data_IF_345505926407
#
_entry.id   IF_345505926407
#
_cell.length_a   1.000
_cell.length_b   1.000
_cell.length_c   1.000
_cell.angle_alpha   90.00
_cell.angle_beta   90.00
_cell.angle_gamma   90.00
#
_symmetry.space_group_name_H-M   'P 1'
#
loop_
_entity.id
_entity.type
_entity.pdbx_description
1 polymer ?
#
# COMPACT_ATOMS: atom_id res chain seq x y z
N UNK A 1 9.25 -6.11 12.10
CA UNK A 1 8.20 -6.59 11.74
C UNK A 1 8.35 -7.48 10.13
N UNK A 2 9.20 -6.82 9.51
CA UNK A 2 9.47 -6.99 8.55
C UNK A 2 10.46 -8.66 8.08
N UNK A 3 10.58 -9.25 7.80
CA UNK A 3 11.54 -11.03 7.39
C UNK A 3 10.90 -11.23 6.22
N UNK A 4 12.09 -11.60 5.38
CA UNK A 4 12.19 -11.98 3.94
C UNK A 4 10.76 -11.30 2.95
N UNK A 5 9.76 -11.54 3.07
CA UNK A 5 8.74 -11.51 2.09
C UNK A 5 7.41 -11.94 2.96
N UNK A 6 7.50 -11.59 4.15
CA UNK A 6 6.27 -11.56 5.22
C UNK A 6 6.52 -9.99 6.11
N UNK A 7 6.00 -9.20 6.23
CA UNK A 7 5.44 -8.17 7.18
C UNK A 7 4.01 -9.00 8.46
N UNK A 8 4.95 -9.18 9.49
CA UNK A 8 3.69 -9.62 11.05
C UNK A 8 3.53 -8.33 11.61
N UNK A 9 2.61 -8.47 12.21
CA UNK A 9 2.00 -7.64 12.78
C UNK A 9 1.56 -8.46 13.97
N UNK A 10 1.99 -7.58 15.28
CA UNK A 10 1.78 -8.74 16.43
C UNK A 10 0.25 -8.64 17.00
N UNK A 11 -0.29 -9.21 17.56
CA UNK A 11 -1.63 -9.11 17.99
C UNK A 11 -2.01 -8.02 19.15
N UNK A 12 -0.95 -7.51 19.87
CA UNK A 12 -1.43 -6.05 20.69
C UNK A 12 -1.76 -4.76 19.95
N UNK A 13 -1.28 -4.79 18.17
CA UNK A 13 -1.29 -3.93 17.59
C UNK A 13 -2.52 -3.89 16.87
N UNK A 14 -3.21 -5.34 16.83
CA UNK A 14 -4.15 -5.61 15.78
C UNK A 14 -5.48 -5.41 16.45
N UNK A 15 -6.51 -5.18 16.07
CA UNK A 15 -8.02 -4.62 16.59
C UNK A 15 -8.39 -6.33 17.24
N UNK A 16 -8.56 -7.13 16.43
CA UNK A 16 -8.76 -8.69 17.08
C UNK A 16 -7.84 -9.37 17.99
N UNK A 17 -6.23 -8.64 18.26
CA UNK A 17 -5.77 -9.15 19.14
C UNK A 17 -5.47 -10.43 18.62
N UNK A 18 -5.20 -11.11 17.43
CA UNK A 18 -4.91 -11.88 16.85
C UNK A 18 -3.39 -11.37 15.50
N UNK A 19 -2.60 -11.95 15.75
CA UNK A 19 -1.42 -12.18 15.03
C UNK A 19 -2.04 -11.99 13.44
N UNK A 20 -1.21 -11.08 12.58
CA UNK A 20 -1.61 -10.59 11.31
C UNK A 20 -0.32 -10.83 9.93
N UNK A 21 -0.33 -11.78 9.47
CA UNK A 21 0.76 -11.84 8.42
C UNK A 21 0.28 -11.34 7.37
N UNK A 22 0.97 -10.20 6.69
CA UNK A 22 0.87 -9.84 5.42
C UNK A 22 2.42 -10.24 4.08
N UNK A 23 1.68 -10.90 3.10
CA UNK A 23 2.65 -11.20 2.44
C UNK A 23 3.65 -10.06 1.37
N UNK A 24 4.51 -10.06 1.27
CA UNK A 24 5.28 -9.05 0.87
C UNK A 24 5.82 -9.50 -0.77
N UNK A 25 5.45 -9.15 -1.82
CA UNK A 25 5.69 -9.26 -2.99
C UNK A 25 7.26 -8.39 -3.66
N UNK A 26 7.67 -9.12 -4.01
CA UNK A 26 9.36 -8.49 -4.66
C UNK A 26 8.81 -7.05 -4.89
N UNK A 27 7.86 -6.56 -5.78
CA UNK A 27 7.73 -4.94 -5.77
C UNK A 27 7.70 -4.20 -4.46
N UNK A 28 6.37 -4.52 -4.04
CA UNK A 28 6.00 -4.20 -2.69
C UNK A 28 7.47 -3.76 -1.46
N UNK A 29 8.48 -4.91 -1.85
CA UNK A 29 9.65 -4.90 -0.88
C UNK A 29 10.87 -3.90 -1.60
N UNK A 30 10.50 -3.57 -2.63
CA UNK A 30 11.12 -2.32 -3.61
C UNK A 30 10.80 -1.11 -3.25
N UNK A 31 9.59 -0.90 -3.08
CA UNK A 31 9.27 0.15 -2.47
C UNK A 31 9.26 1.04 -1.38
N UNK A 32 9.47 -0.23 0.11
CA UNK A 32 10.03 -0.29 0.90
C UNK A 32 10.77 0.30 1.54
N UNK A 33 12.21 -0.85 0.30
CA UNK A 33 13.32 -0.45 0.52
C UNK A 33 13.60 1.20 0.18
N UNK A 34 13.28 1.65 -1.07
CA UNK A 34 12.98 2.67 -1.76
C UNK A 34 12.70 3.78 -0.47
N UNK A 35 11.38 3.86 0.46
CA UNK A 35 10.96 4.91 0.95
C UNK A 35 11.82 5.05 2.03
N UNK A 36 12.35 3.65 2.86
CA UNK A 36 13.67 3.93 3.72
C UNK A 36 14.68 4.62 3.34
N UNK A 37 15.41 4.23 1.89
CA UNK A 37 16.76 5.10 1.26
C UNK A 37 16.44 6.51 1.11
N UNK A 38 15.10 7.23 0.65
CA UNK A 38 14.91 8.21 0.97
C UNK A 38 14.38 9.08 1.81
N UNK A 39 14.13 8.17 3.18
CA UNK A 39 14.05 9.13 4.24
C UNK A 39 15.03 9.95 4.38
N UNK A 40 14.61 11.15 5.31
CA UNK A 40 16.08 11.91 6.07
C UNK A 40 16.51 11.60 7.39
N UNK A 41 15.84 9.94 8.01
CA UNK A 41 16.31 9.22 9.04
C UNK A 41 16.83 8.12 8.48
N UNK A 42 18.02 8.02 7.92
CA UNK A 42 18.33 6.47 7.45
C UNK A 42 18.71 5.61 8.12
N UNK A 43 19.06 6.25 9.61
CA UNK A 43 19.52 5.47 10.66
C UNK A 43 18.23 4.69 11.69
N UNK A 44 16.88 5.59 11.50
CA UNK A 44 15.53 5.08 11.78
C UNK A 44 15.48 3.44 12.08
N UNK A 45 14.93 2.74 12.83
CA UNK A 45 14.05 1.79 12.85
C UNK A 45 13.03 1.12 12.06
N UNK A 46 12.49 2.65 11.76
CA UNK A 46 10.79 2.38 11.37
C UNK A 46 11.10 2.67 9.47
N UNK A 47 10.39 1.92 8.53
CA UNK A 47 10.63 2.82 7.61
C UNK A 47 9.89 4.13 7.13
N UNK A 48 8.88 4.26 7.76
CA UNK A 48 8.31 6.07 7.65
C UNK A 48 8.44 6.51 9.28
N UNK A 49 9.85 7.25 9.43
CA UNK A 49 9.86 7.74 10.28
C UNK A 49 9.23 8.84 10.45
N UNK A 50 8.99 9.62 11.66
CA UNK A 50 8.49 10.50 12.23
C UNK A 50 9.09 11.80 11.45
N UNK A 51 8.92 13.02 11.89
CA UNK A 51 9.71 14.31 12.32
C UNK A 51 10.63 13.89 13.11
N UNK A 52 11.04 13.23 13.84
CA UNK A 52 12.13 12.23 15.18
C UNK A 52 12.47 11.55 14.81
N UNK A 53 13.65 10.93 14.54
CA UNK A 53 13.86 9.34 14.08
C UNK A 53 13.67 8.06 15.28
N UNK A 54 13.27 8.13 16.29
CA UNK A 54 12.94 7.86 16.76
C UNK A 54 11.52 7.23 17.23
N UNK A 55 10.30 7.89 16.74
CA UNK A 55 9.05 7.64 16.11
C UNK A 55 8.62 7.23 14.80
N UNK A 56 7.46 6.77 14.82
CA UNK A 56 6.95 6.46 13.52
C UNK A 56 5.94 7.61 12.90
N UNK A 57 5.94 7.81 11.62
CA UNK A 57 5.01 8.80 10.67
C UNK A 57 4.13 8.71 11.59
N UNK A 58 3.07 10.15 11.25
CA UNK A 58 1.56 10.10 12.02
C UNK A 58 0.82 9.39 10.96
N UNK A 59 -0.34 8.75 11.87
CA UNK A 59 -1.19 7.90 11.30
C UNK A 59 -2.10 8.86 9.87
N UNK A 60 -2.11 9.97 9.83
CA UNK A 60 -2.50 10.58 9.19
C UNK A 60 -1.99 11.68 8.24
N UNK A 61 -1.06 10.88 7.82
CA UNK A 61 0.11 11.75 6.82
C UNK A 61 -0.01 11.47 5.30
N UNK A 62 -0.55 10.28 5.06
CA UNK A 62 -1.33 9.70 4.09
C UNK A 62 -2.57 10.57 3.53
N UNK A 63 -3.61 10.38 4.67
CA UNK A 63 -4.88 11.29 4.65
C UNK A 63 -4.31 12.67 4.27
N UNK A 64 -3.40 13.66 4.80
CA UNK A 64 -2.83 15.36 4.53
C UNK A 64 -2.12 15.17 2.94
N UNK A 65 -1.62 14.33 2.68
CA UNK A 65 -0.96 13.99 1.44
C UNK A 65 -1.62 14.27 0.71
N UNK A 66 -2.90 12.95 0.31
CA UNK A 66 -4.18 13.08 -0.58
C UNK A 66 -4.67 14.73 -0.55
N UNK A 67 -5.25 15.14 0.83
CA UNK A 67 -6.22 15.92 0.41
C UNK A 67 -5.62 17.54 -0.33
N UNK A 68 -3.83 17.42 -0.16
CA UNK A 68 -3.50 18.32 -0.50
C UNK A 68 -2.55 18.19 -1.84
N UNK A 69 -2.29 17.23 -2.05
CA UNK A 69 -2.58 17.08 -4.12
C UNK A 69 -3.55 16.74 -4.63
N UNK A 70 -3.47 18.23 -5.63
CA UNK A 70 -4.35 18.32 -6.50
C UNK A 70 -5.41 17.34 -7.22
N UNK A 71 -4.34 16.07 -7.29
CA UNK A 71 -4.77 14.96 -8.07
C UNK A 71 -5.71 14.20 -7.31
N UNK A 72 -5.84 14.03 -6.06
CA UNK A 72 -6.25 13.31 -5.41
C UNK A 72 -7.39 14.00 -4.43
N UNK A 73 -7.18 15.49 -4.30
CA UNK A 73 -7.86 16.12 -3.53
C UNK A 73 -9.39 15.51 -4.01
N UNK A 74 -10.50 15.27 -3.11
CA UNK A 74 -12.28 15.16 -3.76
C UNK A 74 -11.95 14.31 -4.56
N UNK A 75 -11.12 13.19 -4.80
CA UNK A 75 -11.26 12.26 -5.22
C UNK A 75 -11.28 10.60 -5.07
N UNK A 76 -9.98 10.69 -3.67
CA UNK A 76 -10.02 9.42 -3.36
C UNK A 76 -9.69 10.11 -1.61
N UNK A 77 -9.77 9.19 -0.99
CA UNK A 77 -9.38 8.96 0.38
C UNK A 77 -8.57 7.48 0.44
N UNK A 78 -7.68 7.70 1.66
CA UNK A 78 -7.22 6.17 1.95
C UNK A 78 -7.85 4.98 2.01
N UNK A 79 -8.67 5.44 2.71
CA UNK A 79 -10.09 3.88 2.73
C UNK A 79 -10.21 3.74 1.07
N UNK A 80 -10.95 4.31 0.31
CA UNK A 80 -10.73 4.34 -1.01
C UNK A 80 -9.92 3.23 -2.02
N UNK A 81 -8.78 3.04 -1.81
CA UNK A 81 -7.51 2.33 -1.82
C UNK A 81 -7.96 0.83 -1.12
N UNK A 82 -8.61 0.82 -0.17
CA UNK A 82 -9.10 -0.29 0.28
C UNK A 82 -10.18 -1.14 -0.26
N UNK A 83 -10.95 -0.05 -0.83
CA UNK A 83 -12.11 -0.62 -1.83
C UNK A 83 -12.05 -0.53 -3.18
N UNK A 84 -11.22 -0.03 -3.91
CA UNK A 84 -10.54 -0.47 -4.83
C UNK A 84 -9.75 -1.84 -5.24
N UNK A 85 -9.02 -2.43 -4.33
CA UNK A 85 -8.49 -3.25 -3.97
C UNK A 85 -9.65 -4.61 -4.16
N UNK A 86 -10.66 -4.41 -3.27
CA UNK A 86 -11.36 -5.60 -3.22
C UNK A 86 -12.20 -5.19 -4.20
N UNK A 87 -12.96 -4.80 -4.76
CA UNK A 87 -13.68 -4.62 -6.32
C UNK A 87 -12.50 -5.83 -7.55
N UNK A 88 -11.29 -5.04 -7.39
CA UNK A 88 -10.65 -5.90 -8.51
C UNK A 88 -10.90 -7.14 -8.00
N UNK A 89 -10.65 -7.38 -6.78
CA UNK A 89 -10.50 -8.86 -6.41
C UNK A 89 -11.52 -9.25 -6.94
N UNK A 90 -12.75 -9.22 -6.37
CA UNK A 90 -14.48 -9.88 -6.95
C UNK A 90 -14.31 -10.03 -8.65
N UNK A 91 -13.65 -8.94 -9.45
CA UNK A 91 -13.71 -9.00 -10.87
C UNK A 91 -12.89 -9.90 -11.74
N UNK A 92 -11.37 -10.48 -10.43
CA UNK A 92 -11.13 -11.45 -10.97
C UNK A 92 -11.09 -12.68 -10.27
N UNK A 93 -12.39 -13.02 -9.73
CA UNK A 93 -12.54 -14.54 -9.07
C UNK A 93 -12.23 -14.71 -7.89
N UNK A 94 -11.27 -13.55 -6.99
CA UNK A 94 -10.95 -13.94 -5.69
C UNK A 94 -12.08 -14.64 -5.00
N UNK A 95 -11.49 -15.63 -4.15
CA UNK A 95 -12.97 -16.28 -3.28
C UNK A 95 -12.95 -15.43 -1.98
N UNK A 96 -14.23 -15.21 -1.81
CA UNK A 96 -14.75 -14.21 -0.65
C UNK A 96 -13.51 -15.02 0.72
N UNK A 97 -13.18 -15.81 1.08
CA UNK A 97 -12.51 -15.68 2.41
C UNK A 97 -10.64 -15.30 1.97
N UNK A 98 -10.66 -15.40 0.86
CA UNK A 98 -8.73 -15.19 0.81
C UNK A 98 -9.30 -13.54 0.16
N UNK A 99 -9.82 -12.88 -0.15
CA UNK A 99 -10.13 -11.60 -0.57
C UNK A 99 -10.66 -10.38 1.00
N UNK A 100 -11.25 -10.96 1.77
CA UNK A 100 -11.66 -10.79 3.50
C UNK A 100 -10.11 -10.72 3.97
N UNK A 101 -9.60 -11.92 4.07
CA UNK A 101 -8.14 -12.20 4.23
C UNK A 101 -7.09 -10.92 4.20
N UNK A 102 -6.88 -11.18 2.76
CA UNK A 102 -6.07 -9.74 2.08
C UNK A 102 -6.18 -8.30 3.08
N UNK A 103 -7.67 -8.52 3.07
CA UNK A 103 -8.16 -6.49 4.03
C UNK A 103 -8.02 -6.88 5.32
N UNK A 104 -7.29 -7.70 5.95
CA UNK A 104 -7.24 -8.35 7.27
C UNK A 104 -9.17 -8.32 8.07
N UNK A 105 -9.81 -8.77 7.30
CA UNK A 105 -11.69 -8.65 7.74
C UNK A 105 -11.22 -10.20 8.40
N UNK A 106 -12.33 -10.06 9.46
CA UNK A 106 -13.12 -11.69 9.92
C UNK A 106 -14.26 -12.27 8.90
N UNK A 107 -13.74 -13.06 8.57
CA UNK A 107 -14.83 -13.85 8.01
C UNK A 107 -15.48 -14.54 9.02
N UNK A 108 -16.56 -15.06 8.59
CA UNK A 108 -17.73 -15.74 9.28
C UNK A 108 -17.90 -16.19 11.09
N UNK A 109 -18.48 -17.00 11.58
CA UNK A 109 -19.01 -16.87 12.60
C UNK A 109 -17.91 -17.16 14.06
N UNK A 110 -18.12 -17.35 15.24
CA UNK A 110 -17.18 -17.43 16.13
C UNK A 110 -17.13 -19.41 15.88
N UNK A 111 -18.53 -19.79 15.37
CA UNK A 111 -17.69 -21.53 14.89
C UNK A 111 -17.16 -21.47 14.30
N UNK A 112 -17.68 -20.85 13.02
CA UNK A 112 -16.77 -21.60 11.68
C UNK A 112 -15.15 -20.83 11.79
N UNK A 113 -14.97 -19.82 12.71
CA UNK A 113 -13.37 -19.48 12.82
C UNK A 113 -12.80 -20.32 13.58
N UNK A 114 -13.47 -21.21 14.86
CA UNK A 114 -12.89 -22.16 15.68
C UNK A 114 -12.37 -23.30 14.77
N UNK A 115 -12.56 -23.67 13.27
CA UNK A 115 -12.12 -24.52 12.50
C UNK A 115 -10.98 -24.06 11.34
N UNK A 116 -11.21 -22.47 11.06
CA UNK A 116 -9.92 -21.89 10.27
C UNK A 116 -8.69 -21.60 10.81
N UNK A 117 -8.42 -22.64 10.55
CA UNK A 117 -6.80 -22.33 11.35
C UNK A 117 -5.71 -22.01 9.77
N UNK A 118 -6.28 -21.79 9.04
CA UNK A 118 -4.99 -21.46 7.78
C UNK A 118 -5.47 -19.79 7.43
N UNK A 119 -4.68 -18.75 7.67
CA UNK A 119 -4.67 -17.19 7.41
C UNK A 119 -4.71 -17.25 5.36
N UNK A 120 -4.28 -18.03 4.97
CA UNK A 120 -4.50 -18.15 3.28
C UNK A 120 -3.17 -18.08 2.97
N UNK A 121 -2.22 -17.59 3.68
CA UNK A 121 -0.90 -17.08 3.22
C UNK A 121 -0.33 -16.99 1.74
N UNK A 122 -0.37 -18.40 1.68
CA UNK A 122 -0.17 -18.82 0.03
C UNK A 122 -0.89 -18.42 -1.31
N UNK A 123 -1.88 -18.20 -0.96
CA UNK A 123 -3.14 -17.26 -1.68
C UNK A 123 -3.17 -16.15 -2.01
N UNK A 124 -2.65 -15.91 -0.60
CA UNK A 124 -2.81 -14.14 -0.58
C UNK A 124 -1.33 -13.89 -1.38
N UNK A 125 -0.57 -14.61 -1.09
CA UNK A 125 1.23 -13.68 -2.04
C UNK A 125 0.27 -13.72 -3.52
N UNK A 126 -0.15 -14.69 -4.01
CA UNK A 126 -0.24 -14.95 -5.54
C UNK A 126 -1.39 -13.76 -5.70
N UNK A 127 -2.18 -13.38 -4.94
CA UNK A 127 -3.06 -12.33 -5.09
C UNK A 127 -2.66 -10.75 -5.54
N UNK A 128 -1.50 -10.83 -4.13
CA UNK A 128 -0.74 -9.51 -4.20
C UNK A 128 0.44 -9.75 -5.26
N UNK A 129 0.80 -10.29 -5.93
CA UNK A 129 1.60 -10.66 -6.99
C UNK A 129 1.02 -10.03 -8.24
N UNK A 130 -0.67 -10.74 -8.37
CA UNK A 130 -1.34 -10.28 -9.36
C UNK A 130 -1.86 -8.83 -9.54
N UNK A 131 -2.00 -8.35 -8.49
CA UNK A 131 -2.45 -6.89 -7.97
C UNK A 131 -1.15 -6.05 -8.38
N UNK A 132 0.52 -6.53 -7.99
CA UNK A 132 1.25 -5.92 -8.52
C UNK A 132 1.58 -5.45 -9.37
N UNK A 133 1.44 -6.39 -10.68
CA UNK A 133 0.73 -6.23 -11.79
C UNK A 133 0.28 -5.50 -12.80
N UNK A 134 -1.53 -5.62 -11.98
CA UNK A 134 -2.07 -4.48 -12.52
C UNK A 134 -1.64 -3.22 -12.15
N UNK A 135 -0.85 -2.99 -10.82
CA UNK A 135 -0.56 -1.50 -11.26
C UNK A 135 0.29 -1.05 -11.28
N UNK A 136 1.08 -1.67 -11.86
CA UNK A 136 2.28 -1.40 -12.65
C UNK A 136 2.03 -1.14 -14.47
N UNK A 137 1.09 -1.73 -14.38
CA UNK A 137 0.32 -1.74 -15.55
C UNK A 137 -0.30 -0.21 -16.03
N UNK A 138 -1.30 -0.54 -15.12
CA UNK A 138 -1.61 1.42 -15.01
C UNK A 138 -0.97 1.93 -15.21
N UNK A 139 0.38 2.28 -13.45
CA UNK A 139 1.12 3.40 -13.97
C UNK A 139 2.15 3.45 -15.25
N UNK A 140 2.54 2.19 -15.80
CA UNK A 140 3.35 1.97 -17.38
C UNK A 140 1.94 2.60 -18.52
N UNK A 141 0.82 2.65 -18.39
CA UNK A 141 -0.65 3.74 -19.41
C UNK A 141 -0.50 4.27 -19.38
N UNK A 142 -0.32 5.06 -17.55
CA UNK A 142 -0.68 6.60 -17.96
C UNK A 142 0.74 7.46 -17.78
N UNK A 143 2.48 7.01 -17.61
CA UNK A 143 3.20 7.27 -18.18
C UNK A 143 2.91 7.46 -19.95
N UNK A 144 2.68 6.69 -20.97
CA UNK A 144 2.20 6.57 -22.20
C UNK A 144 1.16 7.99 -22.47
N UNK A 145 0.17 7.85 -21.56
CA UNK A 145 -0.73 8.93 -22.05
C UNK A 145 -0.27 10.29 -21.82
N UNK A 146 0.37 10.54 -20.56
CA UNK A 146 0.89 12.14 -20.10
C UNK A 146 1.45 12.59 -21.56
N UNK A 147 1.27 14.22 -21.75
CA UNK A 147 1.97 14.32 -22.63
C UNK A 147 2.93 15.04 -22.25
N UNK A 148 4.17 14.72 -23.07
CA UNK A 148 5.19 15.47 -22.64
C UNK A 148 5.28 17.34 -23.09
N UNK A 149 5.67 17.21 -21.55
CA UNK A 149 5.98 18.60 -20.33
C UNK A 149 6.65 19.10 -21.78
N UNK A 150 6.14 20.03 -23.19
CA UNK A 150 7.01 20.85 -23.86
C UNK A 150 7.86 22.02 -23.06
N UNK A 151 9.12 22.06 -23.31
CA UNK A 151 10.04 22.88 -22.64
C UNK A 151 9.65 23.78 -22.63
N UNK A 152 9.15 24.59 -21.42
CA UNK A 152 8.86 26.31 -21.63
C UNK A 152 10.24 26.65 -21.73
N UNK A 153 9.92 27.43 -22.99
CA UNK A 153 11.21 28.36 -23.51
C UNK A 153 11.32 29.87 -22.73
N UNK A 154 12.14 29.87 -21.70
CA UNK A 154 11.47 30.83 -20.70
C UNK A 154 12.26 32.31 -22.00
N UNK A 155 11.32 33.12 -22.44
CA UNK A 155 11.34 34.70 -22.54
C UNK A 155 12.66 35.04 -22.11
N UNK A 156 13.73 35.42 -23.19
CA UNK A 156 15.19 35.97 -22.77
C UNK A 156 14.65 37.40 -22.46
N UNK A 157 14.38 38.35 -21.34
CA UNK A 157 14.85 39.59 -20.74
C UNK A 157 15.78 40.29 -21.87
N UNK A 158 15.39 40.79 -22.66
CA UNK A 158 16.17 41.77 -23.58
C UNK A 158 16.34 43.10 -22.93
N UNK A 159 17.77 43.40 -22.09
CA UNK A 159 17.76 44.57 -21.53
C UNK A 159 17.72 45.87 -22.50
N UNK A 160 17.29 47.44 -22.74
CA UNK A 160 17.51 48.38 -23.07
C UNK A 160 16.90 49.46 -22.05
#
# INVERSE_FOLDING_TARGET
WIKQDCLTIPAEHMKMKRLHRVPLTAYALSLLNEAKNTSKHKRSSYVFPGQKSSKHANSQILTNFMRQNSFFKNRLVPHGLRSIARSWMADHNVSYEVAEACLAHIVGSSVSRAYQRSDFFEARMQIHKQWDGFIQDCARSAQLTSPKADSIETPSLSQS
#
